data_IF_728041851133
#
_entry.id   IF_728041851133
#
_cell.length_a   1.000
_cell.length_b   1.000
_cell.length_c   1.000
_cell.angle_alpha   90.00
_cell.angle_beta   90.00
_cell.angle_gamma   90.00
#
_symmetry.space_group_name_H-M   'P 1'
#
loop_
_entity.id
_entity.type
_entity.pdbx_description
1 polymer ?
#
# COMPACT_ATOMS: atom_id res chain seq x y z
N UNK A 1 22.07 -38.02 -3.49
CA UNK A 1 21.31 -37.77 -2.13
C UNK A 1 22.50 -37.18 -1.17
N UNK A 2 23.60 -37.40 -1.25
CA UNK A 2 24.28 -36.48 -0.32
C UNK A 2 25.23 -34.96 -1.32
N UNK A 3 25.07 -35.36 -1.91
CA UNK A 3 25.05 -33.61 -3.05
C UNK A 3 24.18 -32.61 -3.03
N UNK A 4 22.67 -33.20 -3.63
CA UNK A 4 21.49 -32.06 -3.24
C UNK A 4 21.88 -31.63 -1.73
N UNK A 5 21.72 -32.12 -0.95
CA UNK A 5 21.61 -31.83 0.37
C UNK A 5 22.98 -31.06 0.65
N UNK A 6 23.87 -31.23 0.24
CA UNK A 6 24.71 -30.11 0.37
C UNK A 6 25.01 -28.76 -0.66
N UNK A 7 23.78 -28.93 -2.26
CA UNK A 7 23.91 -27.97 -2.65
C UNK A 7 22.54 -27.00 -2.26
N UNK A 8 21.59 -27.81 -1.41
CA UNK A 8 20.64 -27.23 -0.35
C UNK A 8 21.28 -26.50 0.82
N UNK A 9 21.92 -26.78 1.63
CA UNK A 9 22.56 -26.16 2.41
C UNK A 9 23.29 -24.95 1.56
N UNK A 10 23.96 -25.04 0.95
CA UNK A 10 24.65 -23.84 0.39
C UNK A 10 23.73 -22.83 -0.56
N UNK A 11 22.84 -23.06 -1.01
CA UNK A 11 21.92 -22.49 -1.27
C UNK A 11 21.04 -21.91 -0.26
N UNK A 12 20.89 -22.40 1.03
CA UNK A 12 20.39 -21.68 2.16
C UNK A 12 21.14 -20.61 2.77
N UNK A 13 22.38 -20.78 2.78
CA UNK A 13 23.43 -19.90 3.35
C UNK A 13 23.10 -18.91 2.81
N UNK A 14 23.56 -19.17 1.03
CA UNK A 14 23.53 -17.85 -0.33
C UNK A 14 21.99 -16.95 0.58
N UNK A 15 20.86 -17.48 0.26
CA UNK A 15 19.45 -16.96 0.57
C UNK A 15 19.58 -15.88 2.19
N UNK A 16 19.82 -16.70 2.97
CA UNK A 16 20.73 -16.07 4.54
C UNK A 16 21.30 -14.72 4.11
N UNK A 17 22.83 -14.85 3.34
CA UNK A 17 23.45 -13.68 3.40
C UNK A 17 22.69 -12.62 2.82
N UNK A 18 22.09 -12.85 1.60
CA UNK A 18 21.05 -12.08 0.98
C UNK A 18 20.02 -11.45 1.91
N UNK A 19 19.25 -11.92 2.73
CA UNK A 19 18.55 -11.35 2.94
C UNK A 19 19.14 -10.34 4.57
N UNK A 20 20.45 -10.95 4.81
CA UNK A 20 20.88 -9.84 6.38
C UNK A 20 21.63 -9.08 4.93
N UNK A 21 22.39 -9.18 3.79
CA UNK A 21 22.46 -7.89 2.97
C UNK A 21 21.55 -6.89 2.56
N UNK A 22 20.15 -7.61 2.39
CA UNK A 22 18.74 -7.01 2.41
C UNK A 22 18.50 -5.53 3.25
N UNK A 23 17.87 -6.43 4.52
CA UNK A 23 18.27 -5.79 5.86
C UNK A 23 19.64 -4.26 6.22
N UNK A 24 20.91 -4.92 6.15
CA UNK A 24 21.73 -4.33 6.35
C UNK A 24 21.39 -2.73 5.05
N UNK A 25 21.17 -3.12 3.88
CA UNK A 25 21.31 -2.08 3.05
C UNK A 25 19.84 -0.73 3.32
N UNK A 26 18.67 -1.59 4.17
CA UNK A 26 17.47 -0.50 4.44
C UNK A 26 18.37 0.04 5.23
N UNK A 27 18.88 -0.70 6.37
CA UNK A 27 19.66 0.51 7.34
C UNK A 27 20.52 1.35 6.79
N UNK A 28 21.34 1.08 6.29
CA UNK A 28 22.27 2.20 5.17
C UNK A 28 21.59 2.88 4.88
N UNK A 29 20.57 2.91 4.22
CA UNK A 29 19.44 3.44 2.81
C UNK A 29 19.10 4.69 4.22
N UNK A 30 18.11 4.53 4.84
CA UNK A 30 17.42 5.25 6.47
C UNK A 30 18.38 6.36 6.89
N UNK A 31 19.78 5.29 7.15
CA UNK A 31 20.85 6.53 7.32
C UNK A 31 21.07 7.79 6.65
N UNK A 32 21.21 7.24 5.76
CA UNK A 32 21.61 8.30 3.97
C UNK A 32 20.41 9.05 4.11
N UNK A 33 19.23 8.27 4.19
CA UNK A 33 17.69 9.66 3.98
C UNK A 33 18.09 10.52 5.07
N UNK A 34 18.52 10.39 6.57
CA UNK A 34 18.19 10.99 7.85
C UNK A 34 19.45 12.28 7.37
N UNK A 35 20.71 11.13 7.10
CA UNK A 35 21.66 12.70 6.65
C UNK A 35 21.53 13.40 5.83
N UNK A 36 20.90 13.13 4.88
CA UNK A 36 20.12 13.86 3.83
C UNK A 36 19.19 14.70 4.39
N UNK A 37 18.58 14.48 5.49
CA UNK A 37 17.40 15.21 6.23
C UNK A 37 18.06 16.30 7.23
N UNK A 38 19.39 16.14 7.75
CA UNK A 38 19.85 17.18 8.42
C UNK A 38 20.44 18.10 7.44
N UNK A 39 21.25 17.94 6.40
CA UNK A 39 21.55 18.70 5.43
C UNK A 39 20.82 19.66 4.65
N UNK A 40 19.49 19.01 4.78
CA UNK A 40 18.36 19.95 3.80
C UNK A 40 17.84 20.80 4.93
N UNK A 41 17.82 20.49 6.45
CA UNK A 41 17.25 21.16 7.20
C UNK A 41 17.03 22.49 6.98
N UNK A 42 18.21 23.24 7.09
CA UNK A 42 18.22 24.90 7.13
C UNK A 42 17.27 25.17 5.57
N UNK A 43 17.12 24.62 4.55
CA UNK A 43 16.15 25.05 3.28
C UNK A 43 14.77 24.97 4.33
N UNK A 44 14.67 24.30 5.03
CA UNK A 44 13.29 24.65 6.12
C UNK A 44 12.43 25.45 5.90
N UNK A 45 14.03 26.29 7.29
CA UNK A 45 13.83 27.58 7.78
C UNK A 45 13.51 28.80 6.48
N UNK A 46 14.57 28.59 5.83
CA UNK A 46 14.97 29.27 4.51
C UNK A 46 13.77 29.75 3.78
N UNK A 47 13.10 28.52 3.03
CA UNK A 47 12.41 28.45 1.77
C UNK A 47 11.44 26.93 2.45
N UNK A 48 10.58 26.91 3.11
CA UNK A 48 10.06 25.14 3.23
C UNK A 48 9.52 24.98 1.86
N UNK A 49 8.87 25.41 0.58
CA UNK A 49 8.48 24.77 -0.30
C UNK A 49 9.22 23.59 -1.49
N UNK A 50 11.02 24.76 -1.28
CA UNK A 50 12.24 24.30 -1.61
C UNK A 50 12.79 22.36 -0.78
N UNK A 51 12.60 22.68 0.52
CA UNK A 51 12.48 21.39 1.45
C UNK A 51 11.74 20.73 1.16
N UNK A 52 10.33 20.52 0.77
CA UNK A 52 9.62 19.63 0.92
C UNK A 52 9.63 18.95 -0.57
N UNK A 53 10.16 19.81 -1.62
CA UNK A 53 10.87 19.36 -2.97
C UNK A 53 11.70 18.37 -2.94
N UNK A 54 12.70 19.20 -2.56
CA UNK A 54 14.17 18.03 -2.06
C UNK A 54 13.61 17.09 -1.58
N UNK A 55 13.19 16.94 -0.06
CA UNK A 55 12.38 15.80 1.04
C UNK A 55 11.94 14.74 -0.16
N UNK A 56 10.85 15.05 -0.65
CA UNK A 56 10.10 14.06 -1.65
C UNK A 56 10.60 13.64 -2.60
N UNK A 57 11.72 14.04 -3.17
CA UNK A 57 12.93 13.79 -4.38
C UNK A 57 13.42 12.41 -3.82
N UNK A 58 14.32 12.83 -2.46
CA UNK A 58 15.46 11.90 -2.00
C UNK A 58 14.21 11.01 -1.55
N UNK A 59 13.09 10.64 -1.20
CA UNK A 59 11.75 10.00 -0.40
C UNK A 59 11.49 9.05 -2.04
N UNK A 60 11.58 9.55 -2.76
CA UNK A 60 11.04 8.82 -4.08
C UNK A 60 12.53 8.18 -4.71
N UNK A 61 14.15 8.66 -5.11
CA UNK A 61 14.64 7.81 -5.12
C UNK A 61 14.88 6.54 -4.34
N UNK A 62 14.80 6.81 -3.00
CA UNK A 62 15.19 5.94 -1.98
C UNK A 62 13.97 4.95 -2.15
N UNK A 63 12.77 5.27 -2.31
CA UNK A 63 11.90 4.34 -2.12
C UNK A 63 11.83 3.38 -3.64
N UNK A 64 11.95 4.12 -4.55
CA UNK A 64 12.15 2.79 -6.05
C UNK A 64 13.59 1.86 -5.65
N UNK A 65 14.13 2.01 -4.79
CA UNK A 65 14.88 0.80 -4.29
C UNK A 65 13.95 -0.70 -4.28
N UNK A 66 13.04 -0.65 -3.55
CA UNK A 66 12.25 -1.97 -3.00
C UNK A 66 11.46 -2.20 -4.45
N UNK A 67 10.82 -2.05 -5.23
CA UNK A 67 10.08 -2.47 -6.12
C UNK A 67 11.29 -2.94 -6.91
N UNK A 68 12.65 -2.62 -7.12
CA UNK A 68 13.62 -3.21 -8.38
C UNK A 68 14.00 -4.22 -7.35
N UNK A 69 14.25 -4.25 -6.06
CA UNK A 69 14.81 -5.50 -5.20
C UNK A 69 13.39 -6.64 -5.32
N UNK A 70 12.43 -6.28 -5.07
CA UNK A 70 11.16 -7.22 -5.38
C UNK A 70 10.75 -7.84 -6.30
N UNK A 71 11.33 -7.15 -7.57
CA UNK A 71 10.97 -7.54 -8.99
C UNK A 71 12.14 -8.18 -9.00
N UNK A 72 13.56 -7.62 -9.62
CA UNK A 72 14.60 -8.31 -10.08
C UNK A 72 15.69 -9.45 -9.69
N UNK A 73 15.67 -9.20 -7.93
CA UNK A 73 16.23 -10.19 -7.03
C UNK A 73 15.36 -10.95 -6.59
N UNK A 74 14.16 -10.76 -6.40
CA UNK A 74 13.51 -11.84 -4.58
C UNK A 74 12.49 -12.31 -5.82
N UNK A 75 12.05 -12.15 -7.32
CA UNK A 75 11.41 -12.63 -8.48
C UNK A 75 10.16 -12.36 -8.14
N UNK A 76 9.02 -11.68 -7.52
CA UNK A 76 8.22 -11.12 -7.56
C UNK A 76 7.61 -10.56 -8.81
N UNK A 77 6.17 -11.42 -8.62
CA UNK A 77 5.70 -10.74 -10.38
C UNK A 77 4.48 -10.46 -9.72
N UNK A 78 3.36 -9.27 -10.26
CA UNK A 78 2.22 -8.87 -10.28
C UNK A 78 1.75 -9.27 -11.85
N UNK A 79 0.62 -10.00 -11.15
CA UNK A 79 -0.26 -10.23 -12.90
C UNK A 79 -1.95 -9.24 -12.32
N UNK A 80 -2.20 -9.07 -13.42
CA UNK A 80 -2.96 -7.62 -13.10
C UNK A 80 -4.57 -7.99 -14.43
N UNK A 81 -5.85 -8.04 -13.53
CA UNK A 81 -6.93 -8.32 -14.70
C UNK A 81 -7.80 -6.49 -14.43
N UNK A 82 -8.96 -6.96 -14.97
CA UNK A 82 -10.05 -5.30 -14.60
C UNK A 82 -9.20 -4.12 -14.91
N UNK A 83 -9.32 -3.02 -14.52
CA UNK A 83 -8.72 -1.82 -14.81
C UNK A 83 -7.47 -1.55 -14.93
N UNK A 84 -7.08 -0.32 -15.43
CA UNK A 84 -5.95 -0.07 -15.43
C UNK A 84 -6.00 1.11 -14.85
N UNK A 85 -4.52 1.51 -14.30
CA UNK A 85 -4.38 2.26 -13.17
C UNK A 85 -3.99 3.47 -13.93
N UNK A 86 -4.23 4.82 -13.75
CA UNK A 86 -4.40 5.68 -13.91
C UNK A 86 -2.53 6.99 -13.52
N UNK A 87 -2.02 7.25 -14.30
CA UNK A 87 -0.70 7.72 -13.99
C UNK A 87 -0.91 8.92 -13.36
N UNK A 88 -0.06 9.33 -12.47
CA UNK A 88 -0.06 10.25 -11.69
C UNK A 88 -1.84 11.74 -11.37
N UNK A 89 -1.92 10.78 -10.72
CA UNK A 89 -3.69 11.24 -10.47
C UNK A 89 -3.46 10.58 -8.47
N UNK A 90 -4.02 11.52 -7.74
CA UNK A 90 -4.36 11.31 -6.39
C UNK A 90 -5.55 10.50 -6.44
N UNK A 91 -5.40 8.73 -5.39
CA UNK A 91 -6.08 8.46 -5.52
C UNK A 91 -6.13 7.62 -3.75
N UNK A 92 -7.44 7.15 -3.64
CA UNK A 92 -7.21 5.97 -2.46
C UNK A 92 -7.54 4.96 -3.30
N UNK A 93 -6.87 3.83 -2.57
CA UNK A 93 -6.48 2.49 -2.73
C UNK A 93 -6.96 1.80 -1.68
N UNK A 94 -7.98 1.32 -1.76
CA UNK A 94 -8.68 -0.38 -1.16
C UNK A 94 -8.74 -1.43 -1.23
N UNK A 95 -8.24 -2.08 -0.53
CA UNK A 95 -7.77 -3.84 -0.80
C UNK A 95 -8.57 -4.50 0.71
N UNK A 96 -8.45 -6.05 0.15
CA UNK A 96 -8.43 -6.86 1.17
C UNK A 96 -7.18 -7.18 2.20
N UNK A 97 -7.12 -7.59 2.82
CA UNK A 97 -6.09 -7.01 3.52
C UNK A 97 -5.66 -8.94 3.87
N UNK A 98 -4.73 -9.68 3.40
CA UNK A 98 -4.44 -11.15 3.56
C UNK A 98 -3.07 -11.61 4.25
N UNK A 99 -2.02 -11.33 3.94
CA UNK A 99 -0.83 -10.91 4.21
C UNK A 99 -0.24 -9.78 4.76
N UNK A 100 1.22 -10.11 5.05
CA UNK A 100 2.07 -8.97 5.82
C UNK A 100 2.81 -8.32 5.23
N UNK A 101 2.97 -9.31 3.61
CA UNK A 101 3.33 -8.53 2.28
C UNK A 101 2.60 -7.59 1.48
N UNK A 102 1.09 -7.31 2.01
CA UNK A 102 0.25 -6.58 1.56
C UNK A 102 0.60 -5.09 0.51
N UNK A 103 1.80 -4.87 1.09
CA UNK A 103 2.42 -3.60 0.67
C UNK A 103 2.93 -3.52 -0.78
N UNK A 104 3.80 -4.90 -1.20
CA UNK A 104 4.86 -5.44 -2.12
C UNK A 104 3.86 -4.54 -3.35
N UNK A 105 2.68 -5.37 -3.35
CA UNK A 105 2.06 -5.20 -5.02
C UNK A 105 1.74 -3.57 -4.94
N UNK A 106 1.68 -2.92 -4.22
CA UNK A 106 1.19 -1.55 -3.92
C UNK A 106 2.48 -0.77 -4.45
N UNK A 107 3.92 -1.33 -3.95
CA UNK A 107 5.45 -0.47 -4.34
C UNK A 107 5.56 -0.88 -5.48
N UNK A 108 5.44 -1.93 -6.41
CA UNK A 108 5.48 -2.56 -7.38
C UNK A 108 4.61 -2.19 -8.65
N UNK A 109 3.67 -1.22 -8.68
CA UNK A 109 2.84 -0.33 -9.31
C UNK A 109 2.89 1.04 -9.29
N UNK A 110 3.05 1.26 -7.83
CA UNK A 110 3.42 3.27 -7.71
C UNK A 110 4.53 3.27 -8.56
N UNK A 111 5.14 2.90 -9.00
CA UNK A 111 6.88 3.65 -9.98
C UNK A 111 5.74 4.34 -11.53
N UNK A 112 5.15 3.21 -12.24
CA UNK A 112 4.61 3.44 -13.03
C UNK A 112 3.20 4.75 -12.71
N UNK A 113 2.56 4.74 -11.76
CA UNK A 113 1.66 5.67 -11.40
C UNK A 113 2.18 7.20 -11.02
N UNK A 114 3.68 6.88 -10.56
CA UNK A 114 4.09 8.10 -10.58
C UNK A 114 4.36 8.62 -8.97
N UNK A 115 3.52 7.42 -7.85
CA UNK A 115 3.96 7.26 -6.52
C UNK A 115 4.12 6.90 -5.70
N UNK A 116 5.60 6.41 -6.02
CA UNK A 116 6.31 5.59 -5.03
C UNK A 116 6.39 6.11 -3.75
N UNK A 117 7.13 7.81 -4.17
CA UNK A 117 7.47 8.35 -2.61
C UNK A 117 5.87 9.29 -1.82
N UNK A 118 4.96 9.06 -2.33
CA UNK A 118 3.67 9.50 -2.27
C UNK A 118 2.58 8.84 -1.89
N UNK A 119 3.09 7.32 -1.71
CA UNK A 119 1.95 6.07 -1.12
C UNK A 119 2.26 6.64 0.60
N UNK A 120 0.99 6.98 1.24
CA UNK A 120 0.38 7.04 2.46
C UNK A 120 -0.91 6.03 2.98
N UNK A 121 -0.35 5.76 4.53
CA UNK A 121 -1.07 4.19 4.81
C UNK A 121 -1.55 4.90 6.21
N UNK A 122 -3.04 4.25 6.25
CA UNK A 122 -3.40 3.70 7.74
C UNK A 122 -2.82 2.92 8.33
N UNK A 123 -1.66 3.16 9.16
CA UNK A 123 -1.17 2.36 10.36
C UNK A 123 -1.67 1.95 11.14
N UNK A 124 -1.08 1.12 12.13
CA UNK A 124 -1.12 0.48 13.66
C UNK A 124 -0.29 1.64 14.16
N UNK A 125 -1.01 2.76 15.52
CA UNK A 125 0.65 3.36 16.28
C UNK A 125 1.42 2.81 16.98
N UNK A 126 1.34 1.45 16.89
CA UNK A 126 2.43 0.43 17.38
C UNK A 126 3.64 0.68 16.57
N UNK A 127 3.32 1.01 15.36
CA UNK A 127 4.17 1.08 14.13
C UNK A 127 5.16 2.29 14.49
N UNK A 128 4.71 3.35 14.87
CA UNK A 128 5.64 4.45 15.26
C UNK A 128 6.99 4.27 16.27
N UNK A 129 6.73 3.06 17.28
CA UNK A 129 7.47 2.59 18.06
C UNK A 129 8.77 1.96 17.30
N UNK A 130 8.86 1.34 16.23
CA UNK A 130 9.78 0.84 15.14
C UNK A 130 10.50 2.04 15.07
N UNK A 131 11.95 1.84 15.76
CA UNK A 131 13.36 2.56 15.50
C UNK A 131 13.28 2.58 13.94
N UNK A 132 13.91 4.18 13.26
CA UNK A 132 13.83 4.35 12.00
C UNK A 132 12.75 4.10 10.74
N UNK A 133 11.99 3.06 10.79
CA UNK A 133 11.27 2.63 10.29
C UNK A 133 9.69 3.24 10.51
N UNK A 134 9.23 3.86 11.54
CA UNK A 134 8.23 4.40 12.30
C UNK A 134 8.68 5.74 12.11
N UNK A 135 9.59 6.59 12.55
CA UNK A 135 9.89 7.49 11.95
C UNK A 135 9.35 8.06 10.01
N UNK A 136 10.23 6.99 9.55
CA UNK A 136 10.19 6.91 7.86
C UNK A 136 9.07 7.38 7.64
N UNK A 137 8.17 6.46 7.94
CA UNK A 137 6.83 6.46 7.60
C UNK A 137 5.55 7.33 7.97
N UNK A 138 6.34 8.63 9.59
CA UNK A 138 5.77 9.55 9.70
C UNK A 138 5.91 10.92 8.80
N UNK A 139 7.51 10.89 8.38
CA UNK A 139 7.82 12.05 7.11
C UNK A 139 7.54 11.45 6.22
N UNK A 140 7.09 10.49 5.41
CA UNK A 140 5.96 10.26 4.61
C UNK A 140 4.55 10.44 4.83
N UNK A 141 4.63 11.33 5.59
CA UNK A 141 3.02 11.82 5.79
C UNK A 141 1.89 10.31 5.94
N UNK A 142 2.04 9.22 6.69
CA UNK A 142 1.64 8.24 6.96
C UNK A 142 0.67 8.16 8.32
N UNK A 143 -0.45 7.90 8.12
CA UNK A 143 -1.30 8.37 9.34
C UNK A 143 -1.45 6.98 10.24
N UNK A 144 -1.13 7.36 11.66
CA UNK A 144 -0.69 6.26 12.51
C UNK A 144 -2.37 6.18 13.20
N UNK A 145 -3.32 4.88 13.63
CA UNK A 145 -4.66 5.31 14.74
C UNK A 145 -4.41 4.67 15.39
N UNK A 146 -4.92 4.71 16.44
CA UNK A 146 -5.07 3.98 17.59
C UNK A 146 -6.03 2.99 17.64
N UNK A 147 -6.95 2.96 16.74
CA UNK A 147 -8.34 1.97 16.62
C UNK A 147 -9.54 3.14 17.32
N UNK A 148 -8.96 3.88 17.77
CA UNK A 148 -10.26 4.52 18.35
C UNK A 148 -10.77 5.99 17.55
N UNK A 149 -11.65 5.80 17.35
CA UNK A 149 -12.18 7.37 15.97
C UNK A 149 -11.83 8.73 16.65
N UNK A 150 -12.28 8.84 17.80
CA UNK A 150 -12.28 10.26 18.66
C UNK A 150 -11.08 10.30 19.23
N UNK A 151 -10.01 9.89 19.32
CA UNK A 151 -8.99 9.82 19.58
C UNK A 151 -7.79 10.19 18.23
N UNK A 152 -8.03 9.43 17.17
CA UNK A 152 -7.43 9.27 15.88
C UNK A 152 -7.76 10.68 15.21
N UNK A 153 -9.28 11.21 15.47
CA UNK A 153 -9.64 12.54 14.18
C UNK A 153 -8.87 13.83 14.20
N UNK A 154 -8.50 13.98 15.25
CA UNK A 154 -7.24 15.39 15.13
C UNK A 154 -6.44 15.35 14.40
N UNK A 155 -6.07 13.93 14.64
CA UNK A 155 -4.22 13.86 13.59
C UNK A 155 -5.02 13.81 12.25
N UNK A 156 -5.71 12.89 11.81
CA UNK A 156 -6.25 12.45 10.70
C UNK A 156 -6.31 13.91 10.01
N UNK A 157 -7.38 14.65 10.60
CA UNK A 157 -7.85 16.18 10.35
C UNK A 157 -7.27 16.65 9.51
N UNK A 158 -5.86 17.06 10.36
CA UNK A 158 -4.58 18.25 10.39
C UNK A 158 -3.45 17.23 9.09
N UNK A 159 -3.57 16.17 8.97
CA UNK A 159 -2.82 15.32 7.97
C UNK A 159 -3.40 15.51 6.49
N UNK A 160 -5.03 15.49 6.35
CA UNK A 160 -6.03 15.54 5.28
C UNK A 160 -5.76 17.52 4.88
N UNK A 161 -5.31 18.39 5.53
CA UNK A 161 -5.22 19.47 5.27
C UNK A 161 -4.32 19.73 4.03
N UNK A 162 -2.92 18.92 4.53
CA UNK A 162 -2.03 18.74 3.39
C UNK A 162 -2.66 18.13 2.37
N UNK A 163 -3.05 16.83 2.15
CA UNK A 163 -3.58 16.29 1.20
C UNK A 163 -4.92 17.00 0.08
N UNK A 164 -5.55 17.86 1.07
CA UNK A 164 -6.63 18.87 -0.27
C UNK A 164 -6.33 19.65 -1.01
N UNK A 165 -4.47 20.12 -1.07
CA UNK A 165 -3.74 20.61 -1.70
C UNK A 165 -3.98 19.43 -3.00
N UNK A 166 -4.73 19.45 -4.16
CA UNK A 166 -4.49 19.06 -5.47
C UNK A 166 -3.83 18.74 -6.27
N UNK A 167 -2.21 19.64 -6.04
CA UNK A 167 -1.27 19.20 -6.72
C UNK A 167 -0.11 18.99 -5.56
N UNK A 168 -0.72 18.39 -4.05
CA UNK A 168 -0.08 17.59 -3.16
C UNK A 168 0.22 16.02 -3.72
N UNK A 169 0.91 15.56 -4.04
CA UNK A 169 0.66 13.66 -4.65
C UNK A 169 0.17 12.77 -3.29
N UNK A 170 -0.29 12.44 -3.62
CA UNK A 170 -0.95 10.82 -2.56
C UNK A 170 -1.22 9.87 -3.25
N UNK A 171 -1.09 8.31 -2.69
CA UNK A 171 -1.55 7.90 -2.69
C UNK A 171 -2.14 7.14 -1.39
N UNK A 172 -3.54 7.36 -1.33
CA UNK A 172 -3.81 6.64 0.64
C UNK A 172 -4.37 5.57 0.37
N UNK A 173 -3.54 4.31 0.79
CA UNK A 173 -3.48 2.91 0.66
C UNK A 173 -4.37 2.96 2.26
N UNK A 174 -5.77 2.33 2.34
CA UNK A 174 -6.95 1.56 3.50
C UNK A 174 -6.71 0.54 3.32
N UNK A 175 -6.52 -0.55 4.40
CA UNK A 175 -7.58 -1.97 4.53
C UNK A 175 -8.30 -1.61 5.33
N UNK A 176 -9.39 -1.69 4.81
CA UNK A 176 -10.87 -1.41 6.05
C UNK A 176 -11.60 -2.57 6.61
N UNK A 177 -10.20 -3.79 6.38
CA UNK A 177 -10.45 -4.83 7.46
C UNK A 177 -9.56 -4.43 8.77
N UNK A 178 -8.63 -3.57 8.48
CA UNK A 178 -8.20 -3.50 9.71
C UNK A 178 -7.35 -4.31 10.15
N UNK A 179 -6.89 -5.66 10.34
CA UNK A 179 -6.23 -6.59 10.51
C UNK A 179 -6.30 -7.39 9.11
N UNK A 180 -5.14 -8.96 8.94
CA UNK A 180 -5.45 -9.81 8.06
C UNK A 180 -6.16 -10.73 8.52
N UNK A 181 -6.81 -10.89 7.24
CA UNK A 181 -7.91 -12.27 7.02
C UNK A 181 -7.61 -13.67 7.10
N UNK A 182 -7.19 -14.16 8.56
CA UNK A 182 -6.59 -15.16 8.88
C UNK A 182 -7.38 -15.99 8.97
N UNK A 183 -7.62 -17.17 8.89
CA UNK A 183 -8.93 -18.47 8.99
C UNK A 183 -9.45 -18.40 10.41
N UNK A 184 -8.90 -18.35 11.45
CA UNK A 184 -9.58 -17.97 12.77
C UNK A 184 -10.35 -16.24 12.81
N UNK A 185 -9.90 -15.15 12.36
CA UNK A 185 -10.34 -14.13 12.16
C UNK A 185 -11.67 -14.30 11.52
N UNK A 186 -11.59 -14.82 10.29
CA UNK A 186 -12.68 -15.21 9.49
C UNK A 186 -14.09 -15.71 10.18
N UNK A 187 -13.38 -16.59 10.96
CA UNK A 187 -14.95 -17.25 11.90
C UNK A 187 -15.37 -16.89 12.80
N UNK A 188 -13.82 -15.62 13.44
CA UNK A 188 -14.45 -14.74 14.35
C UNK A 188 -15.32 -13.66 13.64
N UNK A 189 -15.22 -12.84 12.48
CA UNK A 189 -15.95 -11.87 11.72
C UNK A 189 -17.09 -12.36 11.53
N UNK A 190 -17.43 -13.87 10.99
CA UNK A 190 -18.45 -14.16 10.44
C UNK A 190 -19.39 -14.35 11.75
N UNK A 191 -18.87 -14.48 12.83
CA UNK A 191 -20.17 -14.75 14.08
C UNK A 191 -20.54 -13.22 13.95
N UNK A 192 -19.38 -12.50 14.32
CA UNK A 192 -19.51 -11.14 14.33
C UNK A 192 -20.99 -10.58 13.19
N UNK A 193 -20.87 -11.15 12.40
CA UNK A 193 -22.09 -10.71 11.40
C UNK A 193 -23.19 -11.28 11.93
N UNK A 194 -23.02 -12.26 12.12
CA UNK A 194 -24.47 -13.19 12.08
C UNK A 194 -24.97 -12.54 13.70
N UNK A 195 -24.32 -12.09 14.99
CA UNK A 195 -25.01 -11.64 15.86
C UNK A 195 -25.80 -10.03 15.48
N UNK A 196 -25.24 -9.12 14.76
CA UNK A 196 -25.16 -8.03 14.42
C UNK A 196 -25.92 -7.71 13.12
N UNK A 197 -26.69 -8.90 12.53
CA UNK A 197 -27.32 -9.18 10.92
C UNK A 197 -26.80 -8.39 9.72
N UNK A 198 -25.18 -8.44 10.00
CA UNK A 198 -24.47 -7.85 8.38
C UNK A 198 -24.33 -8.84 7.59
N UNK A 199 -23.86 -8.52 6.35
CA UNK A 199 -23.88 -9.71 5.72
C UNK A 199 -22.37 -10.29 5.98
N UNK A 200 -22.26 -12.09 5.80
CA UNK A 200 -21.45 -12.81 6.28
C UNK A 200 -20.73 -13.34 4.78
N UNK A 201 -19.48 -12.96 4.70
CA UNK A 201 -18.26 -13.13 4.22
C UNK A 201 -17.13 -14.56 4.40
N UNK A 202 -17.08 -15.36 3.16
CA UNK A 202 -16.37 -16.74 3.29
C UNK A 202 -14.79 -16.11 3.13
N UNK A 203 -14.23 -15.11 2.67
CA UNK A 203 -12.79 -15.34 2.60
C UNK A 203 -12.12 -14.02 3.06
N UNK A 204 -13.04 -13.17 2.86
CA UNK A 204 -12.43 -11.46 3.65
C UNK A 204 -13.20 -11.41 5.37
N UNK A 205 -12.87 -10.17 5.68
CA UNK A 205 -13.59 -9.56 7.24
C UNK A 205 -14.08 -8.20 6.80
N UNK A 206 -15.33 -8.44 7.39
CA UNK A 206 -15.79 -7.49 7.33
C UNK A 206 -15.24 -6.00 7.29
N UNK A 207 -15.90 -5.15 6.30
CA UNK A 207 -15.32 -3.83 6.79
C UNK A 207 -15.29 -2.64 7.55
N UNK A 208 -14.66 -1.81 7.90
CA UNK A 208 -15.09 -0.89 8.68
C UNK A 208 -15.17 0.37 8.40
N UNK A 209 -15.91 0.58 7.88
CA UNK A 209 -16.65 2.12 7.00
C UNK A 209 -15.78 3.53 7.26
N UNK A 210 -15.65 3.82 8.95
CA UNK A 210 -15.06 4.93 9.09
C UNK A 210 -13.87 5.77 8.68
N UNK A 211 -12.98 4.81 7.95
CA UNK A 211 -11.52 5.66 8.37
C UNK A 211 -11.61 6.22 6.84
N UNK A 212 -12.57 4.85 5.56
CA UNK A 212 -12.53 5.47 3.80
C UNK A 212 -13.55 6.58 4.54
N UNK A 213 -14.61 6.43 4.83
CA UNK A 213 -15.85 7.15 4.75
C UNK A 213 -15.64 8.85 4.86
N UNK A 214 -14.25 9.02 5.95
CA UNK A 214 -13.97 10.53 6.51
C UNK A 214 -12.51 10.54 5.66
N UNK A 215 -11.83 9.65 5.06
CA UNK A 215 -10.67 10.50 4.28
C UNK A 215 -11.43 10.58 2.38
N UNK A 216 -12.94 10.08 2.15
CA UNK A 216 -13.51 10.60 1.42
C UNK A 216 -14.49 12.09 1.53
N UNK A 217 -15.00 12.28 2.30
CA UNK A 217 -15.50 13.31 2.85
C UNK A 217 -14.65 14.74 3.19
N UNK A 218 -13.23 13.92 2.92
CA UNK A 218 -12.28 15.36 3.11
C UNK A 218 -11.49 15.04 1.78
N UNK A 219 -10.99 14.41 0.77
CA UNK A 219 -10.22 14.40 -0.07
C UNK A 219 -11.10 14.32 -1.26
N UNK A 220 -12.67 13.81 -1.61
CA UNK A 220 -13.10 13.62 -2.94
C UNK A 220 -12.84 14.93 -3.94
N UNK A 221 -12.57 16.05 -4.04
CA UNK A 221 -12.19 16.97 -4.76
C UNK A 221 -10.85 17.05 -5.43
N UNK A 222 -9.67 16.25 -4.72
CA UNK A 222 -8.66 15.88 -5.09
C UNK A 222 -8.57 14.68 -5.20
N UNK A 223 -9.41 13.90 -5.11
CA UNK A 223 -9.47 12.40 -5.55
C UNK A 223 -10.21 12.02 -6.39
N UNK A 224 -9.61 11.83 -7.86
CA UNK A 224 -10.78 11.26 -9.25
C UNK A 224 -11.44 10.13 -8.55
N UNK A 225 -10.29 9.22 -8.10
CA UNK A 225 -10.80 7.74 -8.14
C UNK A 225 -10.52 6.96 -6.92
N UNK A 226 -11.36 6.07 -6.83
CA UNK A 226 -10.66 4.67 -5.52
C UNK A 226 -10.28 3.64 -6.40
N UNK A 227 -9.19 3.23 -6.05
CA UNK A 227 -8.76 1.76 -6.29
C UNK A 227 -9.05 0.77 -5.58
N UNK A 228 -10.74 0.13 -6.19
CA UNK A 228 -11.05 -1.20 -5.48
C UNK A 228 -10.21 -2.46 -5.73
N UNK A 229 -8.92 -2.91 -5.10
CA UNK A 229 -7.95 -3.96 -5.63
C UNK A 229 -8.49 -5.09 -4.63
N UNK A 230 -8.34 -6.40 -5.54
CA UNK A 230 -8.13 -7.39 -4.79
C UNK A 230 -7.27 -8.24 -4.98
N UNK A 231 -6.74 -8.43 -4.25
CA UNK A 231 -5.35 -9.34 -3.79
C UNK A 231 -5.59 -10.82 -3.61
N UNK A 232 -4.55 -11.84 -4.73
CA UNK A 232 -5.06 -13.02 -4.59
C UNK A 232 -3.78 -13.50 -4.26
N UNK A 233 -3.19 -14.51 -3.80
CA UNK A 233 -1.86 -15.07 -3.66
C UNK A 233 -2.00 -16.30 -3.37
N UNK A 234 -1.01 -17.41 -3.88
CA UNK A 234 -0.51 -18.20 -3.61
C UNK A 234 -0.64 -19.26 -2.59
N UNK A 235 -1.26 -20.21 -1.94
CA UNK A 235 -1.45 -21.13 -1.14
C UNK A 235 -0.30 -21.20 -0.39
N UNK A 236 1.28 -20.99 -0.22
CA UNK A 236 2.41 -21.21 -0.15
C UNK A 236 3.10 -19.57 0.15
N UNK A 237 2.61 -18.59 0.96
CA UNK A 237 3.41 -17.57 1.02
C UNK A 237 4.10 -17.43 1.97
N UNK A 238 5.49 -17.93 2.17
CA UNK A 238 6.57 -17.48 3.01
C UNK A 238 7.41 -15.96 2.99
N UNK A 239 7.42 -15.38 4.33
CA UNK A 239 8.49 -14.18 4.25
C UNK A 239 9.96 -14.81 3.25
N UNK A 240 9.83 -15.66 3.02
CA UNK A 240 11.59 -16.10 2.59
C UNK A 240 11.33 -15.99 1.06
N UNK A 241 10.12 -16.57 0.47
CA UNK A 241 9.81 -16.28 -1.00
C UNK A 241 9.18 -15.25 -1.35
N UNK A 242 8.87 -14.24 -0.49
CA UNK A 242 9.07 -12.87 -0.89
C UNK A 242 10.38 -12.16 -1.25
N UNK A 243 11.16 -12.07 0.05
CA UNK A 243 12.59 -11.12 0.52
C UNK A 243 13.56 -11.70 -0.07
N UNK A 244 13.83 -13.38 0.10
CA UNK A 244 14.91 -14.13 0.00
C UNK A 244 15.07 -13.56 -1.97
N UNK A 245 16.36 -13.96 -2.29
CA UNK A 245 16.65 -14.32 -4.02
C UNK A 245 16.00 -15.53 -4.37
N UNK A 246 15.38 -15.72 -5.61
CA UNK A 246 14.68 -16.84 -5.72
C UNK A 246 13.43 -16.62 -7.17
N UNK A 247 12.44 -17.62 -6.91
CA UNK A 247 11.07 -17.47 -7.90
C UNK A 247 10.28 -16.57 -7.39
N UNK A 248 10.40 -15.98 -6.46
CA UNK A 248 9.46 -15.05 -5.76
C UNK A 248 7.93 -15.68 -5.40
N UNK A 249 6.80 -14.96 -5.29
CA UNK A 249 5.53 -15.06 -5.16
C UNK A 249 5.02 -14.06 -6.50
N UNK A 250 4.15 -15.00 -7.03
CA UNK A 250 2.81 -14.85 -8.25
C UNK A 250 1.86 -14.07 -7.39
N UNK A 251 1.36 -12.69 -7.59
CA UNK A 251 0.74 -11.91 -6.51
C UNK A 251 -0.26 -11.47 -7.82
N UNK A 252 -1.72 -11.55 -7.68
CA UNK A 252 -2.55 -12.13 -8.57
C UNK A 252 -3.88 -10.56 -8.16
N UNK A 253 -4.08 -9.69 -8.84
CA UNK A 253 -4.65 -8.50 -8.87
C UNK A 253 -5.67 -8.23 -9.47
N UNK A 254 -6.96 -7.90 -8.95
CA UNK A 254 -8.32 -7.61 -9.45
C UNK A 254 -8.10 -6.08 -9.11
N UNK A 255 -8.38 -5.01 -10.46
CA UNK A 255 -8.62 -3.52 -10.26
C UNK A 255 -9.97 -3.27 -10.67
N UNK A 256 -10.37 -2.96 -9.87
CA UNK A 256 -11.62 -2.01 -9.91
C UNK A 256 -11.94 -0.10 -9.77
N UNK A 257 -11.43 0.32 -10.99
CA UNK A 257 -11.68 1.83 -10.71
C UNK A 257 -13.07 2.57 -10.82
N UNK A 258 -13.17 2.88 -9.63
CA UNK A 258 -14.48 3.41 -9.14
C UNK A 258 -14.14 5.20 -9.25
N UNK A 259 -14.47 6.29 -10.21
CA UNK A 259 -15.09 7.04 -9.95
C UNK A 259 -15.80 7.86 -8.89
N UNK A 260 -15.00 8.94 -8.09
CA UNK A 260 -15.15 9.21 -6.68
C UNK A 260 -17.05 9.58 -7.03
N UNK A 261 -17.29 10.23 -7.93
CA UNK A 261 -18.40 10.46 -7.91
C UNK A 261 -19.92 10.06 -7.97
N UNK A 262 -19.40 8.46 -8.03
CA UNK A 262 -20.72 7.53 -8.36
C UNK A 262 -20.65 6.77 -6.58
N UNK A 263 -19.78 7.54 -5.34
CA UNK A 263 -19.87 7.15 -4.33
C UNK A 263 -20.53 7.91 -3.53
N UNK A 264 -21.40 7.34 -2.90
CA UNK A 264 -22.36 7.93 -2.01
C UNK A 264 -21.57 8.97 -0.49
N UNK A 265 -22.27 10.40 -0.85
CA UNK A 265 -21.84 11.11 0.45
C UNK A 265 -22.74 11.27 2.09
N UNK A 266 -23.97 10.32 1.85
CA UNK A 266 -24.36 9.71 3.30
C UNK A 266 -24.28 8.72 3.60
N UNK A 267 -24.01 8.38 5.00
CA UNK A 267 -23.18 8.13 5.61
C UNK A 267 -23.78 6.38 5.87
N UNK A 268 -24.97 6.39 5.70
CA UNK A 268 -25.69 5.19 5.85
C UNK A 268 -25.88 4.79 3.89
N UNK A 269 -25.80 5.46 3.51
CA UNK A 269 -26.17 4.47 1.95
C UNK A 269 -24.44 4.51 1.53
N UNK A 270 -23.61 5.17 1.90
CA UNK A 270 -21.79 4.65 1.81
C UNK A 270 -21.63 3.50 2.22
N UNK A 271 -22.05 2.83 3.54
CA UNK A 271 -22.26 1.64 4.23
C UNK A 271 -22.57 0.97 3.52
N UNK A 272 -23.72 0.80 2.95
CA UNK A 272 -24.61 0.03 2.12
C UNK A 272 -23.26 -0.53 0.85
N UNK A 273 -23.40 1.11 0.01
CA UNK A 273 -21.84 0.64 -1.26
C UNK A 273 -21.12 0.12 -0.78
N UNK A 274 -20.23 0.12 0.61
CA UNK A 274 -19.24 -0.45 0.74
C UNK A 274 -19.16 -1.90 0.72
N UNK A 275 -20.13 -2.29 1.32
CA UNK A 275 -20.91 -3.53 1.65
C UNK A 275 -20.80 -4.32 0.51
N UNK A 276 -21.47 -3.73 -0.83
CA UNK A 276 -21.75 -4.41 -2.04
C UNK A 276 -19.98 -4.29 -2.55
N UNK A 277 -19.37 -3.43 -2.47
CA UNK A 277 -18.04 -3.78 -2.89
C UNK A 277 -17.47 -4.93 -2.29
N UNK A 278 -17.56 -5.10 -0.72
CA UNK A 278 -17.11 -5.92 -0.29
C UNK A 278 -17.60 -7.38 -0.40
N UNK A 279 -18.83 -7.34 -0.48
CA UNK A 279 -19.21 -8.81 -1.15
C UNK A 279 -18.91 -9.37 -2.68
N UNK A 280 -18.73 -8.33 -3.59
CA UNK A 280 -18.12 -8.44 -5.07
C UNK A 280 -16.52 -9.41 -4.92
N UNK A 281 -15.99 -8.68 -4.07
CA UNK A 281 -14.43 -8.74 -3.15
C UNK A 281 -14.15 -10.20 -2.89
N UNK A 282 -15.19 -10.22 -1.75
CA UNK A 282 -15.35 -11.81 -1.43
C UNK A 282 -15.34 -13.37 -1.97
N UNK A 283 -16.44 -12.82 -3.46
CA UNK A 283 -16.88 -13.62 -4.49
C UNK A 283 -15.65 -14.13 -5.57
N UNK A 284 -15.30 -12.63 -5.54
CA UNK A 284 -13.38 -12.37 -6.35
C UNK A 284 -12.67 -13.17 -5.65
N UNK A 285 -12.68 -13.34 -4.22
CA UNK A 285 -10.95 -14.22 -3.60
C UNK A 285 -11.47 -15.52 -3.36
N UNK A 286 -13.09 -15.95 -3.60
CA UNK A 286 -13.33 -17.17 -3.92
C UNK A 286 -12.61 -17.99 -4.92
N UNK A 287 -12.99 -16.86 -6.18
CA UNK A 287 -12.83 -16.74 -7.59
C UNK A 287 -11.53 -17.49 -8.00
N UNK A 288 -10.31 -16.62 -7.00
CA UNK A 288 -9.27 -16.93 -7.50
C UNK A 288 -8.71 -18.51 -6.52
N UNK A 289 -9.19 -18.69 -5.76
CA UNK A 289 -8.75 -19.83 -4.87
C UNK A 289 -9.06 -20.91 -5.39
N UNK A 290 -10.15 -21.21 -6.59
CA UNK A 290 -10.59 -21.87 -7.50
C UNK A 290 -9.74 -22.11 -8.44
N UNK A 291 -9.54 -21.30 -9.26
CA UNK A 291 -9.04 -21.22 -10.23
C UNK A 291 -7.73 -20.31 -10.90
N UNK A 292 -7.06 -20.27 -9.49
CA UNK A 292 -5.29 -19.83 -9.52
C UNK A 292 -5.20 -18.23 -10.04
N UNK A 293 -6.54 -17.66 -11.00
CA UNK A 293 -6.49 -16.26 -11.22
C UNK A 293 -7.64 -15.96 -11.04
N UNK A 294 -7.64 -14.25 -11.58
CA UNK A 294 -8.95 -13.27 -11.49
C UNK A 294 -9.91 -13.41 -12.95
N UNK A 295 -11.06 -13.73 -12.80
CA UNK A 295 -11.89 -13.36 -13.85
C UNK A 295 -11.05 -11.89 -14.78
N UNK A 296 -11.78 -12.53 -16.18
CA UNK A 296 -11.01 -11.56 -17.58
C UNK A 296 -9.32 -12.12 -18.07
N UNK A 297 -8.96 -10.93 -18.65
CA UNK A 297 -7.35 -11.28 -19.39
C UNK A 297 -6.56 -10.56 -18.39
N UNK A 298 -5.54 -11.63 -17.68
CA UNK A 298 -4.65 -11.32 -16.74
C UNK A 298 -3.31 -11.10 -17.46
N UNK A 299 -2.48 -10.28 -17.60
CA UNK A 299 -1.27 -9.59 -17.94
C UNK A 299 -0.36 -9.56 -16.77
N UNK A 300 0.74 -9.97 -17.10
CA UNK A 300 2.14 -9.93 -16.10
C UNK A 300 2.54 -7.99 -16.06
N UNK A 301 2.24 -7.62 -15.27
CA UNK A 301 2.67 -6.24 -15.10
C UNK A 301 4.05 -6.20 -15.24
N UNK A 302 4.87 -5.57 -15.88
CA UNK A 302 6.02 -5.42 -16.16
C UNK A 302 6.39 -4.02 -15.17
N UNK A 303 7.45 -4.57 -14.04
CA UNK A 303 7.98 -3.07 -13.49
C UNK A 303 8.86 -2.46 -14.83
N UNK A 304 8.67 -1.20 -15.35
CA UNK A 304 8.84 -0.21 -16.02
C UNK A 304 8.68 0.81 -15.65
N UNK A 305 9.42 1.78 -15.43
CA UNK A 305 9.53 3.12 -15.34
C UNK A 305 10.57 3.99 -16.13
N UNK A 306 10.48 5.28 -16.10
CA UNK A 306 11.79 6.09 -16.53
C UNK A 306 12.06 7.42 -15.33
N UNK A 307 13.21 7.99 -15.58
CA UNK A 307 13.09 9.08 -14.69
C UNK A 307 12.46 9.83 -14.39
N UNK A 308 11.65 10.09 -15.77
CA UNK A 308 10.44 11.64 -15.75
C UNK A 308 9.36 10.80 -14.92
N UNK A 309 9.34 9.31 -14.19
CA UNK A 309 8.30 8.95 -13.76
C UNK A 309 8.36 8.93 -11.96
N UNK A 310 9.80 9.80 -12.11
CA UNK A 310 9.65 9.59 -10.28
C UNK A 310 9.02 10.97 -10.12
N UNK A 311 8.94 11.55 -10.62
CA UNK A 311 8.61 13.21 -10.24
C UNK A 311 7.13 13.38 -9.35
N UNK A 312 6.13 12.38 -9.93
CA UNK A 312 4.58 12.53 -9.41
C UNK A 312 4.17 14.00 -9.69
N UNK A 313 4.53 14.39 -10.88
CA UNK A 313 4.05 15.73 -11.50
C UNK A 313 4.29 16.86 -9.95
N UNK A 314 5.35 16.98 -9.19
CA UNK A 314 5.13 17.73 -8.33
C UNK A 314 5.54 19.13 -8.55
N UNK A 315 4.81 19.57 -9.10
CA UNK A 315 4.63 21.39 -9.78
C UNK A 315 4.78 22.17 -9.18
N UNK A 316 5.22 23.33 -8.92
CA UNK A 316 5.40 24.40 -7.81
C UNK A 316 4.10 24.79 -6.96
N UNK A 317 2.92 24.48 -7.69
CA UNK A 317 1.89 24.80 -7.34
C UNK A 317 1.77 23.96 -5.87
N UNK A 318 2.14 23.03 -6.10
CA UNK A 318 2.37 21.62 -4.71
C UNK A 318 2.78 22.51 -3.47
N UNK A 319 3.71 23.42 -3.35
CA UNK A 319 3.96 24.25 -2.49
C UNK A 319 3.79 25.62 -1.95
N UNK A 320 3.30 26.25 -3.14
CA UNK A 320 2.64 27.38 -2.91
C UNK A 320 0.85 28.08 -2.88
N UNK A 321 0.30 26.90 -3.13
CA UNK A 321 -1.18 26.79 -3.24
C UNK A 321 -1.60 25.64 -1.87
N UNK A 322 -2.52 26.27 -1.41
CA UNK A 322 -3.24 25.25 -0.53
C UNK A 322 -3.88 23.99 -0.24
#
# INVERSE_FOLDING_TARGET
>A
MKYSELINKICWGLKLYFAYGFLMSIFIQITILLIINVIILPTYILYRPIYQWIFQRVTEVYMMYFPLVFYYINGNRIYISGDKFIENVNAIWISNHSHWVDFIPVCLVAPKCGRIGAMRYFMKDDIKKIPFIGFGFYMMDSIYLKRNFQLDQHHINETFKRFRNKYYPFWLIIFPEGTRAKPEKVVEAQKYCLEHKLPIYNNVLNPRHTGLFVALKQLRNVVPYVYDITLGYPNTVSLASCFCPGEGVNIHMYVNRIDVKEIPEDETEFKQWLCTIWKHKDELVGYYKENGHFPGIEELYPLKFTWADFTGYMSQECFSLP
#
